data_IF_621808853404
#
_entry.id   IF_621808853404
#
_cell.length_a   1.000
_cell.length_b   1.000
_cell.length_c   1.000
_cell.angle_alpha   90.00
_cell.angle_beta   90.00
_cell.angle_gamma   90.00
#
_symmetry.space_group_name_H-M   'P 1'
#
loop_
_entity.id
_entity.type
_entity.pdbx_description
1 polymer ?
#
# COMPACT_ATOMS: atom_id res chain seq x y z
N UNK A 1 -6.03 -34.85 3.46
CA UNK A 1 -5.08 -34.31 4.42
C UNK A 1 -5.85 -32.79 5.14
N UNK A 2 -5.41 -31.88 3.82
CA UNK A 2 -5.44 -30.40 4.30
C UNK A 2 -6.87 -29.94 3.99
N UNK A 3 -7.61 -31.39 3.54
CA UNK A 3 -9.23 -30.42 3.04
C UNK A 3 -9.60 -29.30 1.95
N UNK A 4 -10.16 -29.67 1.40
CA UNK A 4 -10.82 -28.38 0.08
C UNK A 4 -11.71 -27.36 0.48
N UNK A 5 -11.47 -26.32 -0.31
CA UNK A 5 -10.56 -25.84 -0.75
C UNK A 5 -8.94 -25.65 -0.65
N UNK A 6 -8.23 -26.09 -1.61
CA UNK A 6 -6.90 -25.44 -1.68
C UNK A 6 -5.98 -25.03 -2.37
N UNK A 7 -5.08 -24.29 -2.39
CA UNK A 7 -4.59 -23.02 -3.26
C UNK A 7 -3.34 -24.18 -4.17
N UNK A 8 -2.80 -24.23 -5.19
CA UNK A 8 -1.58 -24.73 -6.01
C UNK A 8 -0.98 -23.22 -5.77
N UNK A 9 0.36 -23.50 -5.69
CA UNK A 9 1.23 -22.35 -5.90
C UNK A 9 2.61 -22.81 -6.26
N UNK A 10 3.23 -21.75 -7.01
CA UNK A 10 4.56 -21.81 -7.71
C UNK A 10 5.51 -21.88 -6.22
N UNK A 11 6.33 -23.13 -6.36
CA UNK A 11 7.59 -23.06 -4.94
C UNK A 11 8.87 -21.58 -5.22
N UNK A 12 8.51 -21.57 -6.48
CA UNK A 12 9.81 -19.97 -6.68
C UNK A 12 9.09 -18.88 -7.37
N UNK A 13 7.86 -18.44 -6.48
CA UNK A 13 7.18 -17.44 -6.91
C UNK A 13 6.73 -17.06 -5.85
N UNK A 14 6.72 -15.21 -5.81
CA UNK A 14 6.39 -14.38 -5.08
C UNK A 14 5.09 -13.37 -5.59
N UNK A 15 4.91 -12.63 -4.78
CA UNK A 15 3.46 -11.84 -5.61
C UNK A 15 2.00 -12.36 -5.94
N UNK A 16 1.93 -13.64 -5.96
CA UNK A 16 1.11 -14.45 -6.06
C UNK A 16 0.62 -14.84 -7.37
N UNK A 17 1.58 -14.93 -8.55
CA UNK A 17 1.76 -14.85 -9.40
C UNK A 17 1.31 -16.45 -9.70
N UNK A 18 1.08 -17.16 -10.67
CA UNK A 18 0.38 -18.20 -10.92
C UNK A 18 -0.10 -19.97 -10.16
N UNK A 19 -0.92 -18.77 -9.09
CA UNK A 19 -1.74 -19.61 -8.28
C UNK A 19 -2.91 -20.06 -8.57
N UNK A 20 -3.65 -21.08 -8.63
CA UNK A 20 -4.76 -21.78 -8.50
C UNK A 20 -4.82 -22.49 -7.67
N UNK A 21 -6.85 -22.42 -7.83
CA UNK A 21 -7.81 -22.94 -6.76
C UNK A 21 -7.76 -24.30 -7.07
N UNK A 22 -8.07 -24.98 -6.38
CA UNK A 22 -8.88 -26.47 -6.31
C UNK A 22 -10.35 -26.30 -5.29
N UNK A 23 -11.27 -26.26 -5.83
CA UNK A 23 -12.50 -26.57 -4.94
C UNK A 23 -12.90 -27.84 -4.45
N UNK A 24 -12.46 -29.00 -5.21
CA UNK A 24 -12.84 -29.64 -5.05
C UNK A 24 -11.82 -31.34 -5.67
N UNK A 25 -11.69 -32.08 -5.36
CA UNK A 25 -10.79 -33.51 -5.97
C UNK A 25 -10.93 -33.45 -7.42
N UNK A 26 -12.13 -32.89 -8.11
CA UNK A 26 -11.95 -33.46 -9.80
C UNK A 26 -11.37 -31.94 -10.15
N UNK A 27 -11.44 -30.71 -9.48
CA UNK A 27 -10.11 -29.60 -9.84
C UNK A 27 -9.07 -29.55 -10.03
N UNK A 28 -8.16 -30.41 -8.78
CA UNK A 28 -6.85 -30.55 -8.70
C UNK A 28 -5.73 -30.83 -9.66
N UNK A 29 -6.65 -32.17 -10.39
CA UNK A 29 -5.40 -31.68 -11.62
C UNK A 29 -5.46 -30.70 -12.65
N UNK A 30 -6.28 -30.14 -13.11
CA UNK A 30 -6.55 -29.09 -13.80
C UNK A 30 -5.53 -27.58 -12.99
N UNK A 31 -5.83 -27.37 -11.60
CA UNK A 31 -4.97 -26.56 -10.77
C UNK A 31 -3.53 -26.89 -10.54
N UNK A 32 -3.30 -28.15 -10.75
CA UNK A 32 -1.74 -28.33 -10.91
C UNK A 32 -0.98 -28.32 -12.11
N UNK A 33 -1.33 -28.91 -13.31
CA UNK A 33 -1.49 -28.26 -14.90
C UNK A 33 -1.22 -26.73 -14.77
N UNK A 34 -1.99 -26.14 -14.19
CA UNK A 34 -2.51 -24.30 -14.38
C UNK A 34 -0.68 -23.97 -14.05
N UNK A 35 -0.78 -24.18 -12.56
CA UNK A 35 0.19 -23.67 -11.81
C UNK A 35 1.85 -24.43 -12.30
N UNK A 36 1.79 -25.49 -12.08
CA UNK A 36 2.99 -25.85 -12.35
C UNK A 36 3.62 -25.70 -14.10
N UNK A 37 2.63 -25.20 -15.08
CA UNK A 37 3.39 -24.62 -16.42
C UNK A 37 3.60 -23.49 -16.37
N UNK A 38 2.84 -22.24 -15.62
CA UNK A 38 2.74 -21.13 -15.17
C UNK A 38 4.75 -21.10 -14.31
N UNK A 39 4.78 -22.02 -13.52
CA UNK A 39 5.74 -22.19 -12.64
C UNK A 39 7.39 -22.01 -13.27
N UNK A 40 6.85 -23.20 -14.52
CA UNK A 40 7.88 -23.64 -15.61
C UNK A 40 8.46 -22.42 -16.45
N UNK A 41 7.41 -21.56 -16.93
CA UNK A 41 7.63 -20.50 -17.63
C UNK A 41 7.79 -19.21 -17.17
N UNK A 42 7.44 -18.77 -15.79
CA UNK A 42 8.13 -17.57 -15.28
C UNK A 42 9.44 -17.78 -14.76
N UNK A 43 9.51 -19.20 -14.08
CA UNK A 43 10.69 -19.10 -12.85
C UNK A 43 11.55 -20.28 -13.70
N UNK A 44 11.53 -20.59 -14.35
CA UNK A 44 12.07 -22.13 -14.94
C UNK A 44 11.66 -23.42 -14.55
N UNK A 45 11.50 -23.12 -13.12
CA UNK A 45 11.14 -24.57 -11.96
C UNK A 45 9.31 -25.21 -12.30
N UNK A 46 8.77 -25.95 -12.61
CA UNK A 46 8.00 -26.48 -12.19
C UNK A 46 7.30 -26.97 -11.15
N UNK A 47 8.27 -26.50 -9.85
CA UNK A 47 7.62 -27.05 -8.88
C UNK A 47 6.50 -26.67 -8.62
N UNK A 48 5.56 -26.91 -7.59
CA UNK A 48 4.27 -26.59 -6.61
C UNK A 48 4.07 -27.32 -5.36
N UNK A 49 3.83 -26.48 -4.72
CA UNK A 49 2.91 -26.79 -3.10
C UNK A 49 1.16 -26.37 -3.20
N UNK A 50 0.99 -26.83 -2.20
CA UNK A 50 -0.86 -27.02 -1.98
C UNK A 50 -0.98 -26.91 -0.16
N UNK A 51 -1.85 -25.27 -0.17
CA UNK A 51 -2.14 -24.91 0.49
C UNK A 51 -3.38 -25.34 0.75
N UNK A 52 -3.91 -25.11 2.13
CA UNK A 52 -5.82 -24.80 2.47
C UNK A 52 -5.78 -23.29 1.79
N UNK A 53 -7.12 -23.33 1.06
CA UNK A 53 -7.39 -22.13 0.77
C UNK A 53 -8.58 -21.18 1.48
N UNK A 54 -8.20 -20.02 1.81
CA UNK A 54 -9.58 -19.32 3.07
C UNK A 54 -9.56 -18.29 2.05
N UNK A 55 -11.29 -18.30 1.55
CA UNK A 55 -12.25 -17.65 0.63
C UNK A 55 -12.56 -16.58 0.95
N UNK A 56 -12.93 -16.20 2.32
CA UNK A 56 -12.80 -15.11 3.44
C UNK A 56 -11.68 -14.43 4.54
N UNK A 57 -10.33 -15.07 3.81
CA UNK A 57 -9.61 -14.57 5.06
C UNK A 57 -9.36 -12.86 4.10
N UNK A 58 -8.65 -12.79 5.75
CA UNK A 58 -8.44 -11.15 5.80
C UNK A 58 -6.48 -11.28 5.63
N UNK A 59 -6.09 -9.93 4.85
CA UNK A 59 -4.30 -10.10 5.00
C UNK A 59 -4.35 -8.84 6.43
N UNK A 60 -3.87 -9.64 7.21
CA UNK A 60 -2.62 -8.83 8.24
C UNK A 60 -1.59 -9.13 8.26
N UNK A 61 -0.80 -7.90 8.56
CA UNK A 61 0.76 -7.83 8.83
C UNK A 61 1.12 -6.85 9.83
N UNK A 62 1.97 -7.04 10.75
CA UNK A 62 2.71 -6.40 11.66
C UNK A 62 3.91 -5.84 11.31
N UNK A 63 4.43 -4.83 11.41
CA UNK A 63 5.17 -4.25 11.59
C UNK A 63 5.99 -4.63 12.55
N UNK A 64 7.16 -5.25 12.30
CA UNK A 64 8.01 -5.06 13.39
C UNK A 64 9.79 -4.39 13.24
N UNK A 65 10.32 -4.07 14.04
CA UNK A 65 11.61 -3.39 14.06
C UNK A 65 12.45 -3.24 15.30
N UNK A 66 13.70 -4.37 14.61
CA UNK A 66 14.80 -5.28 16.15
C UNK A 66 16.00 -4.40 15.49
N UNK A 67 16.68 -4.13 17.06
CA UNK A 67 18.23 -3.54 16.48
C UNK A 67 18.98 -4.28 16.97
N UNK A 68 20.09 -4.18 16.22
CA UNK A 68 21.44 -5.09 16.66
C UNK A 68 21.90 -5.40 18.19
N UNK A 69 20.94 -4.83 19.28
CA UNK A 69 21.35 -5.19 20.55
C UNK A 69 20.08 -5.85 20.91
N UNK A 70 19.16 -6.72 19.95
CA UNK A 70 18.52 -7.76 20.76
C UNK A 70 17.14 -7.46 21.34
N UNK A 71 17.02 -5.60 20.84
CA UNK A 71 15.00 -4.67 20.92
C UNK A 71 14.60 -5.35 20.04
N UNK A 72 13.39 -5.85 20.15
CA UNK A 72 12.60 -6.31 19.51
C UNK A 72 11.25 -5.42 19.57
N UNK A 73 10.65 -4.13 18.47
CA UNK A 73 9.55 -4.05 18.97
C UNK A 73 8.39 -4.13 17.82
N UNK A 74 7.19 -4.22 18.45
CA UNK A 74 6.10 -3.83 16.71
C UNK A 74 5.51 -2.67 16.91
N UNK A 75 5.00 -2.06 15.60
CA UNK A 75 4.14 -0.89 15.42
C UNK A 75 2.90 -1.28 14.94
N UNK A 76 2.57 -2.20 15.51
CA UNK A 76 1.08 -2.95 15.23
C UNK A 76 0.87 -3.38 14.01
N UNK A 77 -0.25 -3.64 13.56
CA UNK A 77 -0.93 -4.25 12.01
C UNK A 77 -1.44 -3.34 11.29
N UNK A 78 -1.36 -3.54 10.04
CA UNK A 78 -1.84 -3.09 9.06
C UNK A 78 -3.24 -4.53 8.42
N UNK A 79 -4.24 -3.47 8.02
CA UNK A 79 -5.28 -4.29 6.90
C UNK A 79 -4.99 -4.50 5.67
N UNK A 80 -4.60 -5.03 5.06
CA UNK A 80 -4.20 -4.78 3.36
C UNK A 80 -5.15 -5.96 2.64
N UNK A 81 -6.37 -6.34 3.23
CA UNK A 81 -7.51 -7.52 2.24
C UNK A 81 -7.79 -6.59 1.39
N UNK A 82 -8.24 -5.46 1.15
CA UNK A 82 -8.41 -4.69 -0.33
C UNK A 82 -7.52 -4.89 -1.24
N UNK A 83 -7.94 -6.32 -2.63
CA UNK A 83 -6.44 -6.71 -3.23
C UNK A 83 -7.25 -6.74 -4.49
N UNK A 84 -6.62 -6.76 -5.83
CA UNK A 84 -6.45 -6.85 -6.99
C UNK A 84 -5.71 -7.97 -7.58
N UNK A 85 -6.05 -9.23 -8.02
CA UNK A 85 -5.60 -9.99 -8.68
C UNK A 85 -3.87 -9.70 -7.96
N UNK A 86 -4.28 -10.73 -6.24
CA UNK A 86 -3.36 -10.64 -4.92
C UNK A 86 -2.05 -9.44 -5.31
N UNK A 87 -2.80 -8.09 -5.72
CA UNK A 87 -1.61 -6.88 -5.42
C UNK A 87 -3.02 -5.89 -4.37
N UNK A 88 -2.26 -5.82 -3.04
CA UNK A 88 -2.62 -4.39 -2.54
C UNK A 88 -3.00 -3.30 -3.41
N UNK A 89 -4.58 -2.80 -2.98
CA UNK A 89 -4.79 -1.61 -3.57
C UNK A 89 -4.82 -0.29 -2.67
N UNK A 90 -5.79 -1.18 -1.17
CA UNK A 90 -6.11 0.06 -0.23
C UNK A 90 -5.45 -0.58 1.13
N UNK A 91 -4.88 -0.19 1.55
CA UNK A 91 -4.19 -0.62 3.17
C UNK A 91 -5.10 0.53 4.07
N UNK A 92 -4.94 -0.33 5.95
CA UNK A 92 -5.53 0.31 6.71
C UNK A 92 -4.57 -0.11 8.01
N UNK A 93 -4.64 1.28 8.97
CA UNK A 93 -4.19 0.66 10.05
C UNK A 93 -4.69 1.55 11.57
N UNK A 94 -5.48 1.46 12.21
CA UNK A 94 -5.09 -0.21 12.50
C UNK A 94 -6.52 -1.25 11.59
N UNK A 95 -6.28 -2.54 11.88
CA UNK A 95 -7.53 -3.43 11.29
C UNK A 95 -8.61 -3.36 11.99
N UNK A 96 -9.67 -3.22 11.29
CA UNK A 96 -10.99 -3.01 11.80
C UNK A 96 -11.54 -4.72 12.12
N UNK A 97 -11.28 -5.78 12.16
CA UNK A 97 -11.48 -7.35 12.04
C UNK A 97 -10.92 -7.51 13.56
N UNK A 98 -9.43 -7.02 14.06
CA UNK A 98 -9.68 -7.10 15.37
C UNK A 98 -9.52 -6.35 16.47
N UNK A 99 -10.00 -6.96 17.48
CA UNK A 99 -10.06 -6.63 18.71
C UNK A 99 -8.21 -6.74 19.64
N UNK A 100 -8.38 -6.31 21.05
CA UNK A 100 -7.14 -5.78 21.33
C UNK A 100 -6.32 -7.41 21.89
N UNK A 101 -7.24 -8.61 21.61
CA UNK A 101 -7.47 -9.97 22.35
C UNK A 101 -5.76 -10.36 20.88
N UNK A 102 -7.11 -10.67 19.99
CA UNK A 102 -6.52 -10.73 18.22
C UNK A 102 -5.38 -10.22 17.98
N UNK A 103 -4.97 -8.65 18.16
CA UNK A 103 -3.81 -7.84 18.23
C UNK A 103 -2.74 -8.39 18.81
N UNK A 104 -3.05 -8.16 20.20
CA UNK A 104 -1.84 -8.86 21.48
C UNK A 104 -1.50 -10.31 20.69
N UNK A 105 -2.72 -11.12 20.23
CA UNK A 105 -1.64 -12.58 19.66
C UNK A 105 -0.86 -12.26 18.39
N UNK A 106 -1.55 -11.82 17.30
CA UNK A 106 -0.94 -11.46 15.79
C UNK A 106 0.62 -10.53 16.20
N UNK A 107 0.87 -9.68 16.91
CA UNK A 107 2.05 -8.73 17.49
C UNK A 107 2.85 -9.73 17.96
N UNK A 108 2.37 -10.77 19.15
CA UNK A 108 2.93 -11.19 19.93
C UNK A 108 3.94 -12.51 18.86
N UNK A 109 3.25 -13.40 18.18
CA UNK A 109 3.11 -14.06 16.90
C UNK A 109 4.16 -13.39 15.86
N UNK A 110 4.44 -12.06 15.42
CA UNK A 110 5.18 -11.62 14.53
C UNK A 110 6.77 -11.19 15.86
N UNK A 111 6.58 -10.75 16.75
CA UNK A 111 7.49 -10.60 17.37
C UNK A 111 8.87 -11.39 18.03
N UNK A 112 8.12 -12.79 18.83
CA UNK A 112 8.35 -14.29 18.73
C UNK A 112 9.02 -14.77 17.68
N UNK A 113 8.34 -14.77 16.32
CA UNK A 113 9.42 -14.95 15.11
C UNK A 113 10.55 -14.25 14.36
N UNK A 114 10.44 -12.78 14.72
CA UNK A 114 11.70 -12.01 14.64
C UNK A 114 12.66 -12.43 15.49
N UNK A 115 12.48 -12.56 16.86
CA UNK A 115 13.61 -12.88 18.21
C UNK A 115 13.97 -13.89 17.36
N UNK A 116 13.46 -15.27 17.09
CA UNK A 116 13.58 -16.77 16.99
C UNK A 116 15.00 -16.35 15.82
N UNK A 117 14.65 -15.71 14.83
CA UNK A 117 15.52 -16.07 13.85
C UNK A 117 16.62 -14.40 13.56
N UNK A 118 16.52 -13.53 14.91
CA UNK A 118 17.69 -12.93 15.12
C UNK A 118 17.28 -11.78 13.97
N UNK A 119 16.32 -11.30 13.94
CA UNK A 119 15.96 -10.57 12.71
C UNK A 119 16.30 -9.16 13.24
N UNK A 120 17.23 -8.05 12.23
CA UNK A 120 17.69 -6.79 12.43
C UNK A 120 17.00 -5.95 11.30
N UNK A 121 16.79 -4.60 12.02
CA UNK A 121 15.62 -3.76 10.72
C UNK A 121 14.41 -3.60 10.91
N UNK A 122 13.93 -3.07 9.93
CA UNK A 122 12.43 -2.63 9.86
C UNK A 122 11.93 -4.33 8.98
N UNK A 123 11.17 -5.18 9.50
CA UNK A 123 10.42 -6.18 8.09
C UNK A 123 8.55 -6.01 8.78
N UNK A 124 8.14 -6.70 8.09
CA UNK A 124 6.77 -7.27 8.05
C UNK A 124 6.32 -8.62 8.21
N UNK A 125 5.96 -9.05 9.21
CA UNK A 125 5.19 -10.17 8.82
C UNK A 125 3.93 -10.87 8.72
N UNK A 126 3.38 -10.88 7.39
CA UNK A 126 2.34 -11.77 6.92
C UNK A 126 1.17 -12.43 7.62
N UNK A 127 0.42 -12.44 7.69
CA UNK A 127 -0.65 -13.25 8.25
C UNK A 127 -2.02 -13.22 7.37
N UNK A 128 -2.83 -14.63 6.96
CA UNK A 128 -4.01 -14.60 6.53
C UNK A 128 -4.63 -14.88 8.04
N UNK A 129 -5.80 -13.99 8.38
CA UNK A 129 -6.38 -14.06 9.20
C UNK A 129 -7.85 -14.95 8.85
N UNK A 130 -8.22 -15.84 9.18
CA UNK A 130 -9.69 -16.85 9.06
C UNK A 130 -10.51 -16.05 9.78
N UNK A 131 -11.38 -15.54 9.54
CA UNK A 131 -12.64 -14.68 10.72
C UNK A 131 -13.53 -15.96 11.44
N UNK A 132 -13.54 -17.02 10.43
CA UNK A 132 -14.43 -17.96 10.55
C UNK A 132 -14.19 -19.15 11.87
N UNK A 133 -12.68 -19.35 12.00
CA UNK A 133 -12.12 -20.30 12.91
C UNK A 133 -10.92 -18.89 14.27
N UNK A 134 -11.07 -18.13 13.84
CA UNK A 134 -10.48 -16.95 14.54
C UNK A 134 -8.99 -17.18 14.50
N UNK A 135 -8.50 -17.47 13.80
CA UNK A 135 -6.96 -18.09 13.23
C UNK A 135 -6.18 -17.29 12.33
N UNK A 136 -5.03 -17.06 13.05
CA UNK A 136 -3.50 -16.60 12.10
C UNK A 136 -3.89 -17.53 11.27
N UNK A 137 -2.38 -17.71 9.46
CA UNK A 137 -1.84 -18.44 9.65
C UNK A 137 -0.52 -17.23 8.91
N UNK A 138 0.94 -17.99 9.54
CA UNK A 138 2.40 -16.94 8.76
C UNK A 138 1.76 -17.34 7.28
N UNK A 139 2.09 -16.31 6.62
CA UNK A 139 1.85 -16.43 4.92
C UNK A 139 3.74 -16.06 4.66
N UNK A 140 4.54 -14.79 5.03
CA UNK A 140 5.67 -14.74 4.79
C UNK A 140 6.03 -13.26 5.39
N UNK A 141 7.49 -13.18 5.41
CA UNK A 141 8.00 -12.34 5.95
C UNK A 141 8.95 -11.68 4.86
N UNK A 142 8.20 -10.17 4.64
CA UNK A 142 9.14 -9.18 3.91
C UNK A 142 10.30 -8.64 4.68
N UNK A 143 11.27 -8.90 4.57
CA UNK A 143 12.89 -8.27 5.10
C UNK A 143 12.75 -7.09 4.77
N UNK A 144 12.18 -6.33 4.50
CA UNK A 144 12.31 -4.77 3.77
C UNK A 144 10.93 -3.81 4.19
N UNK A 145 11.64 -2.65 4.24
CA UNK A 145 9.94 -1.48 4.21
C UNK A 145 8.94 -1.71 2.96
N UNK A 146 7.73 -1.67 3.19
CA UNK A 146 6.54 -2.00 2.61
C UNK A 146 6.33 -0.49 2.31
N UNK A 147 5.12 -0.80 1.08
CA UNK A 147 4.75 0.67 0.60
C UNK A 147 4.17 1.29 1.60
N UNK A 148 3.17 0.37 2.19
CA UNK A 148 2.15 1.12 2.93
C UNK A 148 2.78 1.08 4.49
N UNK A 149 3.94 0.72 4.74
CA UNK A 149 4.62 1.63 5.85
C UNK A 149 3.73 3.07 6.53
N UNK A 150 3.55 4.32 5.41
CA UNK A 150 3.28 5.64 6.10
C UNK A 150 1.91 5.31 7.05
N UNK A 151 0.94 4.28 6.84
CA UNK A 151 -0.20 3.85 7.54
C UNK A 151 -0.09 3.95 8.88
N UNK A 152 0.94 3.48 9.36
CA UNK A 152 1.87 2.98 10.45
C UNK A 152 2.21 3.82 11.18
N UNK A 153 3.22 4.64 10.09
CA UNK A 153 3.50 5.70 10.42
C UNK A 153 2.72 6.92 11.22
N UNK A 154 1.97 6.92 10.76
CA UNK A 154 0.53 8.01 10.85
C UNK A 154 -0.07 8.07 12.11
N UNK A 155 -0.66 6.64 12.32
CA UNK A 155 -1.05 6.04 13.60
C UNK A 155 -0.02 6.18 15.11
N UNK A 156 0.99 5.81 14.58
CA UNK A 156 2.12 5.64 15.35
C UNK A 156 3.05 6.66 15.77
N UNK A 157 2.98 7.84 14.75
CA UNK A 157 4.06 8.71 14.97
C UNK A 157 5.34 8.52 15.10
N UNK A 158 5.56 7.08 14.79
CA UNK A 158 7.07 6.46 14.58
C UNK A 158 7.10 6.55 13.37
N UNK A 159 8.86 7.62 12.72
CA UNK A 159 9.28 7.49 11.57
C UNK A 159 9.70 6.54 11.53
N UNK A 160 9.83 5.26 10.62
CA UNK A 160 9.97 3.71 10.56
C UNK A 160 11.57 4.25 9.48
N UNK A 161 11.55 4.94 7.92
CA UNK A 161 12.41 4.92 7.46
C UNK A 161 13.72 5.51 8.41
N UNK A 162 13.78 6.52 9.12
CA UNK A 162 14.84 7.02 10.00
C UNK A 162 15.01 5.90 11.09
N UNK A 163 14.11 4.89 11.60
CA UNK A 163 14.39 3.86 12.63
C UNK A 163 15.75 2.85 11.72
N UNK A 164 15.26 2.68 10.05
CA UNK A 164 15.71 2.02 9.52
C UNK A 164 17.18 1.97 9.51
N UNK A 165 17.84 3.50 9.36
CA UNK A 165 18.83 4.10 9.12
C UNK A 165 19.80 4.18 10.55
N UNK A 166 19.19 4.74 11.88
CA UNK A 166 19.47 4.52 13.59
C UNK A 166 20.09 2.82 13.58
N UNK A 167 18.86 1.74 13.44
CA UNK A 167 19.67 1.00 13.52
C UNK A 167 20.57 0.43 12.48
N UNK A 168 20.38 0.92 11.53
CA UNK A 168 21.67 0.32 10.27
C UNK A 168 23.15 1.05 10.80
N UNK A 169 22.53 2.22 11.37
CA UNK A 169 24.26 2.35 12.54
C UNK A 169 24.49 1.70 13.56
N UNK A 170 24.00 1.01 13.58
CA UNK A 170 24.44 0.46 15.10
C UNK A 170 24.00 1.21 16.14
N UNK A 171 22.88 1.80 16.30
CA UNK A 171 21.91 2.53 17.16
C UNK A 171 21.21 1.86 18.29
N UNK A 172 21.02 1.88 19.21
CA UNK A 172 19.49 1.24 19.56
C UNK A 172 18.53 1.77 19.61
N UNK A 173 17.01 0.55 19.51
CA UNK A 173 15.72 1.21 19.16
C UNK A 173 15.43 2.86 20.36
N UNK A 174 15.19 3.95 19.85
CA UNK A 174 15.16 5.03 20.25
C UNK A 174 13.67 4.83 21.51
N UNK A 175 13.02 3.53 21.40
CA UNK A 175 11.65 3.99 22.20
C UNK A 175 11.76 2.10 22.36
N UNK A 176 11.29 1.60 23.62
CA UNK A 176 10.46 0.22 24.26
C UNK A 176 8.98 0.17 23.61
N UNK A 177 8.48 -1.26 23.62
CA UNK A 177 7.43 -1.66 23.40
C UNK A 177 6.31 -0.73 24.25
N UNK A 178 6.24 -0.78 25.74
CA UNK A 178 5.48 -0.09 26.34
C UNK A 178 5.45 1.40 26.26
N UNK A 179 6.40 2.25 24.99
CA UNK A 179 6.28 3.92 25.10
C UNK A 179 5.47 4.08 23.18
N UNK A 180 5.08 2.94 22.68
CA UNK A 180 4.36 2.49 21.73
C UNK A 180 2.62 3.03 21.50
N UNK A 181 2.87 3.83 20.99
CA UNK A 181 0.99 4.29 21.41
C UNK A 181 0.62 4.04 20.49
N UNK A 182 -0.59 3.90 19.91
CA UNK A 182 -1.73 3.85 19.12
C UNK A 182 -2.91 4.80 19.06
N UNK A 183 -2.93 5.59 17.85
CA UNK A 183 -3.69 7.19 17.93
C UNK A 183 -4.77 7.27 16.47
N UNK A 184 -6.11 7.14 16.81
CA UNK A 184 -6.61 7.10 15.62
C UNK A 184 -7.24 6.11 14.83
N UNK A 185 -6.82 6.30 13.31
CA UNK A 185 -7.04 5.69 11.90
C UNK A 185 -6.47 5.94 10.79
N UNK A 186 -5.54 5.26 10.09
CA UNK A 186 -4.60 5.65 8.64
C UNK A 186 -5.43 4.92 7.58
N UNK A 187 -5.72 5.56 6.57
CA UNK A 187 -5.82 4.62 5.24
C UNK A 187 -4.75 5.51 4.13
N UNK A 188 -4.35 4.34 3.27
CA UNK A 188 -3.40 4.14 2.41
C UNK A 188 -4.50 3.56 0.81
N UNK A 189 -4.38 5.12 -0.32
CA UNK A 189 -4.20 4.38 -1.28
C UNK A 189 -3.50 4.27 -2.31
N UNK A 190 -3.33 3.88 -3.41
CA UNK A 190 -2.35 3.55 -4.49
C UNK A 190 -2.81 4.60 -6.00
N UNK A 191 -2.05 5.25 -6.01
CA UNK A 191 -3.28 6.00 -7.27
C UNK A 191 -1.97 5.44 -8.48
N UNK A 192 -2.43 4.32 -9.40
CA UNK A 192 -1.57 3.92 -10.81
C UNK A 192 -1.85 4.52 -11.72
N UNK A 193 -0.88 5.02 -13.08
CA UNK A 193 -1.27 5.30 -14.29
C UNK A 193 -1.80 3.54 -14.95
N UNK A 194 -3.17 3.18 -14.81
CA UNK A 194 -3.55 2.14 -15.55
C UNK A 194 -5.37 2.76 -15.83
N UNK A 195 -5.89 1.26 -16.23
CA UNK A 195 -7.21 1.91 -16.91
C UNK A 195 -8.08 0.25 -16.09
N UNK A 196 -8.81 0.84 -15.05
CA UNK A 196 -9.71 -0.26 -14.05
C UNK A 196 -10.67 -0.65 -15.31
N UNK A 197 -11.11 -0.40 -16.43
CA UNK A 197 -12.14 -1.27 -17.39
C UNK A 197 -11.61 -1.50 -18.29
N UNK A 198 -10.19 -1.38 -18.47
CA UNK A 198 -9.72 -2.25 -19.20
C UNK A 198 -8.72 -3.48 -18.56
N UNK A 199 -8.96 -3.56 -17.12
CA UNK A 199 -8.54 -5.09 -16.77
C UNK A 199 -7.20 -4.45 -16.20
N UNK A 200 -7.40 -3.41 -15.94
CA UNK A 200 -5.91 -2.94 -15.08
C UNK A 200 -5.04 -2.79 -16.08
N UNK A 201 -5.00 -2.74 -17.31
CA UNK A 201 -3.82 -2.63 -18.34
C UNK A 201 -2.98 -0.91 -18.01
N UNK A 202 -1.53 -0.55 -17.55
CA UNK A 202 -0.99 0.10 -17.89
C UNK A 202 -1.54 1.19 -18.76
N UNK A 203 -1.17 2.70 -18.17
CA UNK A 203 -1.58 3.19 -19.07
C UNK A 203 -0.20 4.79 -19.16
N UNK A 204 0.96 4.21 -19.98
CA UNK A 204 1.94 5.32 -19.96
C UNK A 204 1.33 6.13 -20.82
N UNK A 205 2.29 7.66 -20.49
CA UNK A 205 2.11 8.95 -21.16
C UNK A 205 2.58 9.99 -20.53
N UNK A 206 2.35 11.02 -21.38
CA UNK A 206 2.42 12.17 -20.51
C UNK A 206 1.62 12.73 -19.44
N UNK A 207 1.51 13.25 -18.38
CA UNK A 207 0.94 13.64 -17.03
C UNK A 207 0.52 15.45 -17.88
N UNK A 208 -0.42 15.75 -18.12
CA UNK A 208 -0.45 17.22 -18.15
C UNK A 208 -0.83 17.79 -17.77
N UNK A 209 -1.67 17.18 -16.55
CA UNK A 209 -2.44 17.93 -15.16
C UNK A 209 -2.39 17.12 -14.31
N UNK A 210 -1.64 17.84 -13.00
CA UNK A 210 -1.27 17.25 -11.54
C UNK A 210 -1.74 18.23 -10.54
N UNK A 211 -2.80 17.29 -9.99
CA UNK A 211 -3.55 18.55 -8.95
C UNK A 211 -3.10 16.90 -7.29
N UNK A 212 -2.16 17.15 -7.28
CA UNK A 212 -1.99 16.50 -5.61
C UNK A 212 -2.85 16.68 -4.30
N UNK A 213 -4.00 16.14 -3.41
CA UNK A 213 -4.82 16.53 -2.25
C UNK A 213 -3.82 17.16 -1.60
N UNK A 214 -4.41 17.98 -0.48
CA UNK A 214 -3.65 18.65 0.88
C UNK A 214 -4.45 18.93 1.16
N UNK A 215 -3.94 19.65 2.58
CA UNK A 215 -4.67 20.15 3.94
C UNK A 215 -4.24 19.00 4.99
N UNK A 216 -5.34 18.67 6.64
CA UNK A 216 -4.79 18.38 7.65
C UNK A 216 -5.17 17.01 7.46
N UNK A 217 -4.04 16.65 8.09
CA UNK A 217 -4.19 14.81 7.65
C UNK A 217 -4.04 14.05 6.43
N UNK A 218 -3.82 14.69 5.20
CA UNK A 218 -3.27 14.06 4.10
C UNK A 218 -1.99 14.53 3.81
N UNK A 219 -1.56 13.26 3.95
CA UNK A 219 -0.31 12.79 3.40
C UNK A 219 0.21 12.75 2.37
N UNK A 220 0.80 13.38 1.08
CA UNK A 220 1.11 12.18 -0.33
C UNK A 220 2.57 11.98 -0.07
N UNK A 221 2.49 11.25 -0.94
CA UNK A 221 3.96 10.35 -1.00
C UNK A 221 4.23 10.05 -2.91
N UNK A 222 4.74 10.83 -3.67
CA UNK A 222 4.89 10.73 -4.76
C UNK A 222 6.15 11.18 -5.39
N UNK A 223 6.02 10.88 -6.44
CA UNK A 223 7.53 10.66 -7.55
C UNK A 223 7.14 11.77 -8.90
N UNK A 224 5.76 11.91 -9.37
CA UNK A 224 5.64 12.63 -10.20
C UNK A 224 5.37 14.31 -10.27
N UNK A 225 5.16 14.45 -11.91
CA UNK A 225 4.41 16.17 -11.80
C UNK A 225 4.07 16.69 -13.01
N UNK A 226 3.50 18.02 -12.98
CA UNK A 226 2.87 18.10 -14.69
C UNK A 226 4.62 18.38 -15.36
N UNK A 227 3.95 17.21 -16.50
CA UNK A 227 4.98 17.26 -18.01
C UNK A 227 5.64 16.03 -18.02
N UNK A 228 5.95 14.93 -16.53
CA UNK A 228 6.53 13.98 -16.54
C UNK A 228 5.64 12.44 -17.35
N UNK A 229 7.03 12.38 -17.81
CA UNK A 229 6.02 11.12 -18.75
C UNK A 229 6.11 9.38 -17.92
N UNK A 230 5.01 8.94 -17.61
CA UNK A 230 5.31 7.65 -17.59
C UNK A 230 5.40 6.62 -18.36
N UNK A 231 6.79 6.15 -17.85
CA UNK A 231 7.24 5.12 -18.86
C UNK A 231 6.30 3.88 -18.69
N UNK A 232 6.83 3.17 -19.79
CA UNK A 232 6.31 1.59 -20.25
C UNK A 232 7.04 0.19 -19.23
N UNK A 233 8.22 0.77 -18.54
CA UNK A 233 9.13 -0.44 -18.30
C UNK A 233 8.95 -1.02 -16.40
N UNK A 234 8.32 0.68 -16.07
CA UNK A 234 8.74 0.23 -14.19
C UNK A 234 6.86 -0.28 -13.83
N UNK A 235 6.82 0.34 -12.72
CA UNK A 235 6.14 0.07 -11.92
C UNK A 235 4.56 1.30 -12.56
N UNK A 236 3.75 1.37 -12.61
CA UNK A 236 3.18 2.74 -12.70
C UNK A 236 2.48 3.64 -12.00
N UNK A 237 3.05 3.59 -10.09
CA UNK A 237 2.14 3.99 -9.41
C UNK A 237 2.84 5.43 -9.44
N UNK A 238 1.83 6.34 -9.64
CA UNK A 238 1.62 7.84 -9.43
C UNK A 238 2.09 8.14 -8.06
N UNK A 239 1.33 7.82 -6.93
CA UNK A 239 1.36 8.62 -5.47
C UNK A 239 1.02 7.70 -4.88
N UNK A 240 0.81 8.06 -3.22
CA UNK A 240 0.34 7.28 -2.54
C UNK A 240 -0.17 8.80 -1.75
N UNK A 241 -1.77 8.34 -1.81
CA UNK A 241 -2.48 9.41 -0.80
C UNK A 241 -2.55 8.66 0.46
N UNK A 242 -2.21 8.77 1.53
CA UNK A 242 -2.25 8.39 3.30
C UNK A 242 -3.32 9.63 3.96
N UNK A 243 -4.25 9.14 4.74
CA UNK A 243 -4.34 10.14 5.54
C UNK A 243 -4.78 9.54 6.77
N UNK A 244 -5.21 10.64 7.72
CA UNK A 244 -5.46 10.13 9.25
C UNK A 244 -6.72 10.57 9.90
N UNK A 245 -7.19 10.04 10.73
CA UNK A 245 -8.60 10.50 11.47
C UNK A 245 -8.86 9.73 12.73
N UNK A 246 -9.52 10.68 13.79
CA UNK A 246 -9.50 10.02 14.76
C UNK A 246 -10.59 8.67 15.28
N UNK A 247 -10.93 8.32 14.27
CA UNK A 247 -12.03 7.09 13.82
C UNK A 247 -11.64 6.49 12.82
N UNK A 248 -11.93 5.45 12.11
CA UNK A 248 -12.10 4.36 10.57
C UNK A 248 -13.21 5.57 9.84
N UNK A 249 -14.63 5.89 10.44
CA UNK A 249 -15.04 6.64 9.53
C UNK A 249 -14.77 8.35 9.55
N UNK A 250 -14.24 8.74 9.96
CA UNK A 250 -13.64 10.08 9.74
C UNK A 250 -12.40 9.87 9.11
N UNK A 251 -11.29 8.99 9.04
CA UNK A 251 -10.13 8.80 8.14
C UNK A 251 -10.59 8.51 6.63
N UNK A 252 -12.01 7.73 6.53
CA UNK A 252 -12.86 7.41 5.45
C UNK A 252 -13.35 8.77 4.41
N UNK A 253 -13.68 9.36 5.27
CA UNK A 253 -14.64 11.15 4.33
C UNK A 253 -13.41 11.67 4.49
N UNK A 254 -12.41 12.01 4.77
CA UNK A 254 -10.69 12.55 4.40
C UNK A 254 -10.31 11.83 2.99
N UNK A 255 -10.16 10.77 2.72
CA UNK A 255 -9.90 10.27 2.26
C UNK A 255 -10.72 10.21 0.40
N UNK A 256 -12.08 9.84 0.55
CA UNK A 256 -12.99 10.51 0.15
C UNK A 256 -13.12 11.68 -0.39
N UNK A 257 -12.85 12.92 0.30
CA UNK A 257 -12.10 14.04 0.27
C UNK A 257 -11.00 14.29 -0.64
N UNK A 258 -10.08 13.43 -0.02
CA UNK A 258 -8.85 13.98 -1.17
C UNK A 258 -8.67 13.22 -2.48
N UNK A 259 -9.55 11.73 -2.54
CA UNK A 259 -9.75 11.56 -3.62
C UNK A 259 -10.71 12.42 -4.98
N UNK A 260 -11.55 13.15 -4.27
CA UNK A 260 -12.48 14.11 -4.87
C UNK A 260 -11.09 15.76 -5.40
N UNK A 261 -9.98 15.70 -4.87
CA UNK A 261 -9.34 16.82 -5.14
C UNK A 261 -8.29 16.25 -5.87
N UNK A 262 -8.29 15.04 -6.37
CA UNK A 262 -6.96 14.61 -6.54
C UNK A 262 -7.19 15.00 -8.40
N UNK A 263 -6.16 15.35 -8.70
CA UNK A 263 -6.39 15.70 -10.66
C UNK A 263 -5.31 15.01 -11.78
N UNK A 264 -5.25 13.91 -12.23
CA UNK A 264 -4.57 13.33 -13.03
C UNK A 264 -5.18 13.45 -14.10
N UNK A 265 -4.58 13.91 -15.01
CA UNK A 265 -4.78 14.08 -16.54
C UNK A 265 -3.87 13.50 -17.50
N UNK A 266 -4.30 12.93 -18.95
CA UNK A 266 -3.20 12.98 -20.16
C UNK A 266 -3.00 11.20 -19.73
N UNK A 267 -3.06 11.13 -18.89
CA UNK A 267 -2.71 9.26 -18.49
C UNK A 267 -4.67 8.83 -18.20
N UNK A 268 -4.76 7.50 -18.10
CA UNK A 268 -5.92 6.82 -17.30
C UNK A 268 -5.32 6.72 -15.92
N UNK A 269 -6.25 6.12 -15.40
CA UNK A 269 -5.65 6.19 -13.66
C UNK A 269 -6.53 5.50 -12.77
N UNK A 270 -7.00 4.99 -11.49
CA UNK A 270 -8.00 4.32 -10.85
C UNK A 270 -8.15 5.31 -9.70
N UNK A 271 -8.35 6.54 -10.10
CA UNK A 271 -9.01 7.47 -8.63
C UNK A 271 -10.62 7.06 -8.29
N UNK A 272 -11.13 7.49 -9.79
CA UNK A 272 -12.61 6.49 -9.48
C UNK A 272 -12.97 5.17 -9.05
N UNK A 273 -12.13 4.56 -9.16
CA UNK A 273 -12.00 3.25 -8.97
C UNK A 273 -11.91 3.00 -6.96
N UNK A 274 -10.87 4.17 -6.68
CA UNK A 274 -10.58 4.23 -5.02
C UNK A 274 -12.12 4.81 -4.62
N UNK A 275 -12.31 6.33 -5.13
CA UNK A 275 -13.57 6.48 -4.62
C UNK A 275 -14.89 5.88 -4.77
N UNK A 276 -15.10 4.69 -5.66
CA UNK A 276 -15.99 3.63 -5.54
C UNK A 276 -15.64 2.62 -4.40
N UNK A 277 -14.98 2.13 -4.01
CA UNK A 277 -14.19 1.26 -2.89
C UNK A 277 -14.74 2.12 -1.63
N UNK A 278 -14.18 3.33 -1.54
CA UNK A 278 -14.65 3.98 -0.04
C UNK A 278 -15.80 4.20 0.11
N UNK A 279 -16.54 4.86 -0.93
CA UNK A 279 -17.89 4.75 -0.99
C UNK A 279 -19.11 3.58 -0.85
N UNK A 280 -18.09 2.38 -0.85
CA UNK A 280 -18.86 0.89 -0.39
C UNK A 280 -19.37 0.90 0.61
N UNK A 281 -20.39 0.38 0.92
CA UNK A 281 -21.10 0.17 2.72
C UNK A 281 -20.54 -0.78 3.26
N UNK A 282 -19.85 -2.11 2.46
CA UNK A 282 -19.13 -2.69 2.98
C UNK A 282 -17.77 -2.63 3.47
N UNK A 283 -17.26 -2.00 2.71
CA UNK A 283 -16.04 -0.89 2.85
C UNK A 283 -15.77 -0.02 4.38
N UNK A 284 -17.12 0.72 3.98
CA UNK A 284 -17.41 1.34 4.93
C UNK A 284 -17.36 0.69 6.73
N UNK A 285 -18.26 -0.35 6.54
CA UNK A 285 -18.50 -1.33 7.68
C UNK A 285 -17.00 -2.11 8.29
N UNK A 286 -15.96 -2.17 7.51
CA UNK A 286 -15.04 -3.06 7.38
C UNK A 286 -14.57 -4.45 7.09
N UNK A 287 -16.32 -4.78 6.46
CA UNK A 287 -16.09 -5.76 5.83
C UNK A 287 -15.61 -6.49 4.74
N UNK A 288 -14.37 -6.42 5.03
CA UNK A 288 -13.48 -6.86 4.20
C UNK A 288 -13.02 -8.51 4.16
N UNK A 289 -12.44 -8.68 3.06
CA UNK A 289 -12.11 -9.76 2.58
C UNK A 289 -10.82 -9.70 1.68
N UNK A 290 -9.77 -10.46 1.58
CA UNK A 290 -8.85 -10.59 -0.22
C UNK A 290 -9.41 -10.51 -1.32
N UNK A 291 -10.87 -10.99 -1.36
CA UNK A 291 -11.85 -10.93 -2.55
C UNK A 291 -12.43 -9.57 -2.86
N UNK A 292 -12.23 -8.85 -1.72
CA UNK A 292 -13.65 -7.85 -1.89
C UNK A 292 -13.97 -6.91 -3.00
N UNK A 293 -13.10 -6.89 -4.04
CA UNK A 293 -12.83 -6.35 -5.20
C UNK A 293 -13.63 -6.96 -6.40
N UNK A 294 -13.56 -8.49 -6.32
CA UNK A 294 -14.76 -9.49 -6.88
C UNK A 294 -15.93 -9.18 -6.27
N UNK A 295 -15.91 -9.59 -5.04
CA UNK A 295 -17.25 -10.11 -4.45
C UNK A 295 -18.08 -8.47 -4.68
N UNK A 296 -17.91 -7.74 -4.47
CA UNK A 296 -18.62 -6.11 -4.50
C UNK A 296 -18.44 -5.62 -6.03
N UNK A 297 -18.04 -6.55 -6.80
CA UNK A 297 -17.91 -6.23 -8.80
C UNK A 297 -17.72 -4.89 -8.79
N UNK A 298 -16.19 -4.20 -7.71
CA UNK A 298 -16.31 -3.09 -7.88
C UNK A 298 -16.07 -2.44 -9.58
N UNK A 299 -15.37 -3.00 -10.28
CA UNK A 299 -14.82 -3.20 -11.74
C UNK A 299 -16.13 -2.89 -12.37
N UNK A 300 -17.28 -3.83 -12.07
CA UNK A 300 -18.40 -3.34 -13.01
C UNK A 300 -19.11 -2.35 -12.80
N UNK A 301 -19.30 -2.44 -11.22
CA UNK A 301 -20.07 -0.73 -10.68
C UNK A 301 -19.51 0.46 -10.90
N UNK A 302 -17.93 0.33 -11.27
CA UNK A 302 -17.16 1.11 -12.10
C UNK A 302 -17.61 1.92 -13.55
N UNK A 303 -18.51 1.16 -14.25
CA UNK A 303 -18.72 1.41 -15.36
C UNK A 303 -20.08 2.53 -15.52
N UNK A 304 -20.79 2.39 -14.17
CA UNK A 304 -21.56 3.61 -14.37
C UNK A 304 -21.32 4.62 -13.00
N UNK A 305 -20.21 4.37 -12.80
CA UNK A 305 -19.71 5.09 -11.49
C UNK A 305 -19.72 6.56 -12.27
N UNK A 306 -20.06 7.72 -11.46
CA UNK A 306 -19.59 9.16 -11.98
C UNK A 306 -18.64 9.60 -11.17
N UNK A 307 -17.56 9.63 -10.89
CA UNK A 307 -16.45 9.81 -10.02
C UNK A 307 -16.15 11.50 -9.66
N UNK A 308 -16.67 11.90 -8.45
CA UNK A 308 -16.94 13.38 -8.18
C UNK A 308 -15.27 14.00 -8.28
N UNK A 309 -15.52 15.19 -8.68
CA UNK A 309 -14.59 16.16 -8.72
C UNK A 309 -14.52 17.19 -8.32
N UNK A 310 -14.17 17.60 -6.99
CA UNK A 310 -13.99 19.37 -6.86
C UNK A 310 -13.87 20.40 -7.57
N UNK A 311 -14.57 21.18 -7.73
CA UNK A 311 -14.52 22.30 -8.56
C UNK A 311 -12.96 23.02 -7.68
N UNK A 312 -12.38 22.43 -7.47
CA UNK A 312 -11.28 23.62 -6.98
C UNK A 312 -10.61 24.88 -8.42
N UNK A 313 -9.88 26.05 -8.11
CA UNK A 313 -9.23 26.66 -8.66
C UNK A 313 -8.36 26.37 -9.19
N UNK A 314 -8.05 25.95 -10.73
CA UNK A 314 -6.85 26.21 -11.24
C UNK A 314 -5.68 27.47 -10.89
N UNK A 315 -4.58 27.10 -10.03
CA UNK A 315 -3.73 28.50 -10.28
C UNK A 315 -3.55 28.41 -11.75
N UNK A 316 -4.32 29.80 -12.60
CA UNK A 316 -3.61 30.30 -13.74
C UNK A 316 -2.60 30.29 -14.03
N UNK A 317 -2.02 29.68 -15.38
CA UNK A 317 -0.54 30.29 -15.13
C UNK A 317 -0.24 31.63 -15.67
N UNK A 318 -1.06 32.64 -15.36
CA UNK A 318 -0.82 34.33 -15.31
C UNK A 318 -0.63 34.35 -14.12
N UNK A 319 0.87 35.14 -13.96
CA UNK A 319 1.74 35.56 -13.55
C UNK A 319 2.74 35.15 -12.35
N UNK A 320 3.19 34.28 -13.21
CA UNK A 320 4.93 34.52 -13.40
C UNK A 320 4.97 34.69 -14.25
N UNK A 321 4.84 35.75 -14.76
CA UNK A 321 5.33 36.63 -15.82
C UNK A 321 7.42 36.95 -15.57
N UNK A 322 8.12 36.03 -16.05
CA UNK A 322 9.27 37.03 -16.33
C UNK A 322 9.89 37.90 -15.80
N UNK A 323 9.78 38.25 -13.91
CA UNK A 323 10.71 39.05 -13.63
C UNK A 323 12.11 38.01 -13.71
N UNK A 324 12.78 37.93 -15.09
CA UNK A 324 14.31 37.82 -15.05
C UNK A 324 14.90 38.66 -13.87
N UNK A 325 15.70 38.47 -12.69
CA UNK A 325 16.87 39.29 -12.26
C UNK A 325 16.90 40.44 -13.06
N UNK A 326 16.76 41.67 -13.39
CA UNK A 326 16.94 42.81 -13.87
C UNK A 326 18.74 43.04 -13.43
N UNK A 327 19.40 42.49 -13.89
CA UNK A 327 21.04 42.80 -13.65
C UNK A 327 21.32 42.88 -12.35
N UNK A 328 22.26 41.59 -12.14
CA UNK A 328 23.05 41.26 -11.20
C UNK A 328 23.91 42.18 -11.14
N UNK A 329 24.01 43.38 -10.88
CA UNK A 329 25.25 44.48 -10.84
C UNK A 329 26.36 44.01 -10.25
N UNK A 330 27.23 43.58 -10.97
CA UNK A 330 28.74 42.76 -10.50
C UNK A 330 29.31 44.03 -10.29
N UNK A 331 29.52 44.02 -8.43
CA UNK A 331 29.79 44.85 -7.60
C UNK A 331 31.57 45.17 -7.57
N UNK A 332 32.27 43.92 -8.75
CA UNK A 332 33.27 43.78 -9.00
C UNK A 332 33.67 44.68 -10.70
N UNK A 333 33.25 44.87 -11.23
CA UNK A 333 32.60 45.65 -12.06
C UNK A 333 32.99 46.99 -12.02
N UNK A 334 32.14 47.82 -10.85
CA UNK A 334 32.07 48.82 -10.23
C UNK A 334 33.15 49.26 -10.04
N UNK A 335 33.51 48.70 -8.78
CA UNK A 335 35.07 48.64 -8.28
C UNK A 335 36.30 49.28 -8.97
N UNK A 336 36.29 48.76 -10.72
CA UNK A 336 36.87 48.93 -11.60
C UNK A 336 36.82 50.43 -12.61
N UNK A 337 35.81 50.61 -12.32
CA UNK A 337 35.75 52.02 -12.87
C UNK A 337 35.55 53.36 -11.98
N UNK A 338 35.78 53.15 -10.39
CA UNK A 338 36.07 54.21 -9.37
C UNK A 338 37.27 54.05 -8.90
N UNK A 339 38.55 54.58 -9.53
CA UNK A 339 39.43 54.27 -8.72
C UNK A 339 39.82 54.43 -7.31
N UNK A 340 39.53 53.65 -6.74
CA UNK A 340 40.17 53.41 -5.14
C UNK A 340 41.04 51.80 -4.57
#
# INVERSE_FOLDING_TARGET
EIGYPVVVKPAGGGGGIGMSIAWSPKDIKAAFERASAIAKSAFGDPEVYMERYFPKARHIEVQVVADSHGNVIHLFERECSVQRRVQKVVEESPSPALDEALREEVTGYAVKAAKAVGYVNAGTFEFLFDPESGRFYLLEVNSRIQVEHPVTEMVTGVDLVKLQFLVAAGEKLPLSQGEVERRGHAFEARIYAEDPLAGFAPSPGVIRRLREPSGPWVRVDSGVYEGYEVPQYYDPLLMKIIVWGRDREEARLRMLRALEETVVEGVRNNVAFHQLVFEDEAFAKGDLTTRFVEERRVVERLRSFRARRRPLPWRSQREVAKEAPKEVVDAWRLASRIGV
#
